data_IF_576977260640
#
_entry.id   IF_576977260640
#
_cell.length_a   1.000
_cell.length_b   1.000
_cell.length_c   1.000
_cell.angle_alpha   90.00
_cell.angle_beta   90.00
_cell.angle_gamma   90.00
#
_symmetry.space_group_name_H-M   'P 1'
#
loop_
_entity.id
_entity.type
_entity.pdbx_description
1 polymer ?
#
# COMPACT_ATOMS: atom_id res chain seq x y z
N UNK A 1 7.13 37.95 3.97
CA UNK A 1 6.48 36.83 4.11
C UNK A 1 7.67 35.89 3.70
N UNK A 2 8.23 35.14 4.88
CA UNK A 2 9.57 34.84 4.86
C UNK A 2 9.43 33.22 5.23
N UNK A 3 9.81 32.44 4.38
CA UNK A 3 10.52 31.06 4.35
C UNK A 3 9.68 30.41 5.63
N UNK A 4 8.52 30.23 6.14
CA UNK A 4 7.65 29.31 6.95
C UNK A 4 7.74 27.81 5.92
N UNK A 5 8.16 28.26 4.59
CA UNK A 5 8.20 26.41 3.69
C UNK A 5 9.25 25.60 4.11
N UNK A 6 10.47 26.33 4.91
CA UNK A 6 11.72 25.82 4.54
C UNK A 6 12.53 25.42 6.12
N UNK A 7 12.12 25.22 7.01
CA UNK A 7 12.14 24.95 8.33
C UNK A 7 11.90 23.44 8.58
N UNK A 8 12.89 22.08 8.15
CA UNK A 8 12.95 21.38 8.40
C UNK A 8 12.77 20.90 10.41
N UNK A 9 10.99 20.74 9.91
CA UNK A 9 10.78 20.03 10.91
C UNK A 9 11.90 18.71 11.23
N UNK A 10 12.15 18.15 12.84
CA UNK A 10 12.85 16.78 12.71
C UNK A 10 11.98 16.21 12.33
N UNK A 11 11.55 15.35 11.79
CA UNK A 11 10.68 14.18 11.42
C UNK A 11 10.76 12.98 12.15
N UNK A 12 9.84 12.81 13.24
CA UNK A 12 10.04 11.18 14.41
C UNK A 12 10.81 10.26 13.71
N UNK A 13 12.24 9.85 14.12
CA UNK A 13 12.11 8.82 13.36
C UNK A 13 11.61 7.37 13.57
N UNK A 14 10.43 7.24 12.28
CA UNK A 14 9.26 5.96 12.80
C UNK A 14 9.68 4.56 12.39
N UNK A 15 9.35 4.33 13.50
CA UNK A 15 9.71 2.63 13.48
C UNK A 15 8.99 2.32 12.58
N UNK A 16 9.36 1.82 11.54
CA UNK A 16 8.54 0.83 10.26
C UNK A 16 7.81 -0.83 11.25
N UNK A 17 6.37 -0.19 11.07
CA UNK A 17 5.61 -1.41 11.19
C UNK A 17 5.77 -2.37 10.47
N UNK A 18 6.18 -2.91 10.83
CA UNK A 18 6.62 -4.71 10.57
C UNK A 18 5.24 -4.96 10.88
N UNK A 19 4.31 -5.63 9.73
CA UNK A 19 3.57 -6.75 9.37
C UNK A 19 4.31 -8.35 9.64
N UNK A 20 3.38 -8.56 10.53
CA UNK A 20 3.44 -9.80 10.49
C UNK A 20 3.34 -11.37 9.78
N UNK A 21 3.66 -11.51 8.94
CA UNK A 21 3.47 -11.87 7.55
C UNK A 21 2.40 -11.25 6.59
N UNK A 22 2.32 -12.21 5.63
CA UNK A 22 1.52 -12.08 4.26
C UNK A 22 0.09 -13.03 4.42
N UNK A 23 -1.40 -13.21 4.75
CA UNK A 23 -2.31 -13.75 4.85
C UNK A 23 -2.84 -13.75 3.11
N UNK A 24 -3.52 -15.08 3.25
CA UNK A 24 -4.77 -14.91 2.00
C UNK A 24 -5.98 -15.11 2.50
N UNK A 25 -7.05 -15.56 1.71
CA UNK A 25 -8.38 -15.93 2.26
C UNK A 25 -8.54 -16.75 2.98
N UNK A 26 -7.73 -18.06 3.14
CA UNK A 26 -7.23 -19.12 2.93
C UNK A 26 -6.64 -19.02 4.98
N UNK A 27 -6.02 -17.77 5.16
CA UNK A 27 -4.99 -18.05 6.62
C UNK A 27 -6.24 -17.90 7.96
N UNK A 28 -5.76 -18.70 8.60
CA UNK A 28 -6.55 -18.58 9.98
C UNK A 28 -5.55 -17.56 10.64
N UNK A 29 -6.81 -16.43 11.20
CA UNK A 29 -6.51 -15.07 11.80
C UNK A 29 -5.83 -15.60 13.41
N UNK A 30 -4.60 -15.17 13.63
CA UNK A 30 -4.62 -15.57 15.24
C UNK A 30 -5.47 -14.86 15.81
N UNK A 31 -5.33 -15.65 17.19
CA UNK A 31 -6.56 -14.78 18.16
C UNK A 31 -6.05 -13.57 19.09
N UNK A 32 -4.88 -13.25 19.09
CA UNK A 32 -4.58 -11.69 19.02
C UNK A 32 -5.03 -10.74 18.89
N UNK A 33 -5.22 -10.65 17.39
CA UNK A 33 -6.09 -10.07 16.78
C UNK A 33 -7.61 -9.85 16.81
N UNK A 34 -8.15 -8.50 17.26
CA UNK A 34 -9.26 -8.50 17.35
C UNK A 34 -9.81 -6.59 16.48
N UNK A 35 -9.12 -6.58 15.85
CA UNK A 35 -9.22 -5.43 14.84
C UNK A 35 -9.24 -5.63 13.81
N UNK A 36 -9.87 -5.71 12.06
CA UNK A 36 -9.54 -5.50 10.93
C UNK A 36 -9.82 -3.56 10.75
N UNK A 37 -9.14 -3.48 9.73
CA UNK A 37 -9.04 -2.54 9.13
C UNK A 37 -9.03 -2.44 7.70
N UNK A 38 -9.49 -1.76 6.33
CA UNK A 38 -9.52 -1.97 5.25
C UNK A 38 -8.05 -1.27 4.74
N UNK A 39 -7.22 -2.17 4.12
CA UNK A 39 -6.04 -1.74 3.77
C UNK A 39 -5.98 -0.48 2.51
N UNK A 40 -5.77 0.70 2.14
CA UNK A 40 -5.90 1.43 1.79
C UNK A 40 -4.23 1.19 0.90
N UNK A 41 -4.90 1.75 -0.55
CA UNK A 41 -3.55 1.48 -1.52
C UNK A 41 -3.18 3.03 -2.11
N UNK A 42 -2.54 3.70 -1.24
CA UNK A 42 -1.99 5.30 -1.63
C UNK A 42 -0.73 5.37 -1.30
N UNK A 43 -0.43 6.36 -0.64
CA UNK A 43 1.04 6.95 -0.10
C UNK A 43 1.25 6.96 1.29
N UNK A 44 1.98 6.04 2.37
CA UNK A 44 1.94 6.15 3.51
C UNK A 44 2.14 8.14 3.53
N UNK A 45 1.47 8.69 4.60
CA UNK A 45 1.73 9.73 5.16
C UNK A 45 1.66 10.04 6.30
N UNK A 46 2.84 11.47 7.34
CA UNK A 46 2.78 11.81 8.32
C UNK A 46 2.31 12.92 8.36
N UNK A 47 1.02 13.18 9.05
CA UNK A 47 0.60 14.75 8.50
C UNK A 47 1.02 15.05 10.65
N UNK A 48 1.59 15.91 10.17
CA UNK A 48 2.61 17.00 11.53
C UNK A 48 0.94 18.47 11.99
N UNK A 49 0.87 18.68 12.41
CA UNK A 49 -0.23 20.10 12.69
C UNK A 49 0.71 20.52 14.16
N UNK A 50 0.63 21.67 13.53
CA UNK A 50 1.78 22.74 14.78
C UNK A 50 1.27 23.77 14.13
N UNK A 51 1.41 25.01 15.96
CA UNK A 51 1.55 26.45 15.04
C UNK A 51 0.20 27.00 13.93
N UNK A 52 -0.79 26.36 13.82
CA UNK A 52 -1.93 26.77 12.88
C UNK A 52 -1.23 26.18 11.75
N UNK A 53 -0.67 25.47 11.55
CA UNK A 53 -0.36 25.06 10.18
C UNK A 53 -0.40 23.35 9.97
N UNK A 54 -0.43 22.64 8.77
CA UNK A 54 -0.52 21.26 8.74
C UNK A 54 0.82 21.08 7.60
N UNK A 55 1.55 19.63 7.95
CA UNK A 55 2.37 19.64 7.17
C UNK A 55 2.45 17.66 6.74
N UNK A 56 2.10 17.32 5.15
CA UNK A 56 2.60 16.23 4.98
C UNK A 56 3.32 15.53 4.54
N UNK A 57 4.02 14.82 5.41
CA UNK A 57 5.47 13.84 4.60
C UNK A 57 4.85 12.34 4.25
N UNK A 58 6.05 12.16 3.16
CA UNK A 58 5.69 10.73 2.80
C UNK A 58 6.62 9.93 3.64
N UNK A 59 6.99 8.56 3.60
CA UNK A 59 7.52 7.66 4.10
C UNK A 59 9.64 8.54 4.07
N UNK A 60 9.69 8.56 2.81
CA UNK A 60 10.80 9.07 2.62
C UNK A 60 11.27 10.53 3.27
N UNK A 61 10.27 11.30 4.07
CA UNK A 61 10.33 12.71 3.95
C UNK A 61 10.00 13.45 3.05
N UNK A 62 9.67 12.88 1.75
CA UNK A 62 9.08 14.60 0.68
C UNK A 62 8.03 15.06 1.20
N UNK A 63 7.70 15.99 1.66
CA UNK A 63 6.41 16.65 1.48
C UNK A 63 5.39 16.62 0.56
N UNK A 64 4.24 16.59 0.79
CA UNK A 64 3.33 16.15 0.42
C UNK A 64 2.21 16.85 -0.13
N UNK A 65 2.23 17.69 1.28
CA UNK A 65 1.06 18.77 1.44
C UNK A 65 1.02 19.78 2.64
N UNK A 66 0.72 21.10 2.57
CA UNK A 66 1.27 22.12 3.41
C UNK A 66 -0.22 23.04 3.29
N UNK A 67 -0.41 23.43 4.71
CA UNK A 67 -1.48 24.80 4.35
C UNK A 67 -1.66 24.88 5.82
N UNK A 68 -2.36 25.94 6.14
CA UNK A 68 -2.72 26.73 7.64
C UNK A 68 -3.76 26.13 8.01
N UNK A 69 -4.60 25.85 8.83
CA UNK A 69 -5.47 25.41 9.79
C UNK A 69 -6.22 26.59 10.58
N UNK A 70 -7.06 27.50 9.62
CA UNK A 70 -7.97 27.97 9.93
C UNK A 70 -8.36 27.98 11.57
N UNK A 71 -8.59 28.82 12.22
CA UNK A 71 -9.01 29.12 13.86
C UNK A 71 -7.95 27.59 14.70
N UNK A 72 -6.91 27.36 13.83
CA UNK A 72 -6.58 26.80 15.04
C UNK A 72 -5.27 27.42 16.22
N UNK A 73 -5.63 26.76 17.34
CA UNK A 73 -4.50 27.70 18.37
C UNK A 73 -3.68 27.61 18.14
N UNK A 74 -2.91 28.57 17.93
CA UNK A 74 -1.53 28.77 18.05
C UNK A 74 -0.38 28.12 19.24
N UNK A 75 -1.55 28.58 19.94
CA UNK A 75 -0.72 27.70 21.99
C UNK A 75 -0.73 26.20 21.88
N UNK A 76 -1.67 25.65 20.68
CA UNK A 76 -1.85 24.37 20.85
C UNK A 76 -0.27 23.49 20.27
N UNK A 77 0.21 23.06 21.55
CA UNK A 77 1.56 21.84 20.83
C UNK A 77 0.87 21.14 19.85
N UNK A 78 1.86 20.29 19.45
CA UNK A 78 2.43 19.56 18.08
C UNK A 78 1.25 18.15 18.30
N UNK A 79 0.86 17.57 17.14
CA UNK A 79 -0.21 16.78 16.76
C UNK A 79 0.35 16.03 15.99
N UNK A 80 0.41 14.70 15.90
CA UNK A 80 1.17 13.50 14.66
C UNK A 80 0.02 12.56 14.31
N UNK A 81 -0.36 12.48 13.20
CA UNK A 81 -1.47 11.37 12.77
C UNK A 81 -0.28 11.08 11.40
N UNK A 82 -0.43 9.23 11.29
CA UNK A 82 -0.26 8.53 10.48
C UNK A 82 -1.82 8.34 9.62
N UNK A 83 -1.05 7.92 8.57
CA UNK A 83 -1.94 7.43 7.58
C UNK A 83 -1.79 7.01 6.18
N UNK A 84 -2.75 6.65 5.00
CA UNK A 84 -3.19 6.50 3.78
C UNK A 84 -3.06 7.89 2.96
N UNK A 85 -2.53 8.36 2.07
CA UNK A 85 -2.59 9.50 1.48
C UNK A 85 -3.08 9.01 -0.38
N UNK A 86 -4.25 9.04 -0.20
CA UNK A 86 -5.14 8.88 -2.00
C UNK A 86 -4.51 10.12 -2.56
N UNK A 87 -4.00 9.49 -3.74
CA UNK A 87 -3.29 10.29 -4.93
C UNK A 87 -3.63 9.58 -6.17
N UNK A 88 -4.45 9.90 -6.92
CA UNK A 88 -4.87 9.96 -8.25
C UNK A 88 -4.22 8.49 -9.00
N UNK A 89 -3.28 8.23 -9.13
CA UNK A 89 -3.09 7.14 -9.94
C UNK A 89 -2.88 5.46 -9.55
N UNK A 90 -3.06 5.36 -8.26
CA UNK A 90 -2.70 3.96 -7.58
C UNK A 90 -4.53 3.95 -7.45
N UNK A 91 -5.31 4.22 -7.97
CA UNK A 91 -6.88 4.22 -7.44
C UNK A 91 -7.52 4.78 -8.60
N UNK A 92 -7.12 4.40 -9.76
CA UNK A 92 -7.94 4.28 -11.20
C UNK A 92 -9.48 3.98 -11.52
N UNK A 93 -9.72 4.09 -10.87
CA UNK A 93 -11.50 3.75 -10.42
C UNK A 93 -12.13 4.37 -9.08
N UNK A 94 -11.09 4.47 -8.42
CA UNK A 94 -11.98 5.05 -7.06
C UNK A 94 -11.59 6.76 -6.81
N UNK A 95 -12.14 7.77 -7.69
CA UNK A 95 -12.34 8.87 -7.95
C UNK A 95 -12.83 9.94 -6.91
N UNK A 96 -13.51 9.25 -6.24
CA UNK A 96 -14.44 9.83 -4.99
C UNK A 96 -13.66 10.01 -3.55
N UNK A 97 -12.29 9.31 -3.49
CA UNK A 97 -11.51 9.64 -2.12
C UNK A 97 -9.89 10.05 -3.09
N UNK A 98 -9.78 10.17 -3.82
CA UNK A 98 -8.71 11.20 -4.79
C UNK A 98 -8.36 12.30 -3.66
N UNK A 99 -7.53 12.48 -3.32
CA UNK A 99 -6.45 13.44 -2.14
C UNK A 99 -7.38 13.01 -0.86
N UNK A 100 -7.98 12.48 -0.89
CA UNK A 100 -8.06 11.93 0.97
C UNK A 100 -6.99 11.50 1.51
N UNK A 101 -6.91 11.12 2.74
CA UNK A 101 -5.63 11.04 3.95
C UNK A 101 -6.90 10.24 5.32
N UNK A 102 -6.40 8.94 4.65
CA UNK A 102 -6.89 8.05 5.83
C UNK A 102 -6.47 7.91 7.20
N UNK A 103 -6.64 8.37 8.50
CA UNK A 103 -5.76 8.12 9.82
C UNK A 103 -6.38 6.99 10.14
N UNK A 104 -5.37 6.22 9.83
CA UNK A 104 -4.81 4.45 10.71
C UNK A 104 -4.39 4.57 11.99
N UNK A 105 -3.27 5.96 12.72
CA UNK A 105 -2.80 6.04 14.17
C UNK A 105 -2.94 7.30 14.39
N UNK A 106 -2.59 7.68 15.34
CA UNK A 106 -2.22 9.02 16.38
C UNK A 106 -1.00 8.60 17.02
N UNK A 107 0.31 9.08 17.12
CA UNK A 107 1.38 9.02 17.86
C UNK A 107 1.29 10.76 18.85
N UNK A 108 1.09 11.34 18.36
CA UNK A 108 1.16 12.68 19.37
C UNK A 108 -0.25 13.67 19.26
N UNK A 109 -0.90 13.70 20.92
CA UNK A 109 -1.87 14.76 20.27
C UNK A 109 -1.57 15.97 21.82
N UNK A 110 -1.24 16.68 21.53
CA UNK A 110 -1.12 18.34 22.28
C UNK A 110 0.37 18.08 23.16
N UNK A 111 0.91 17.87 22.40
CA UNK A 111 2.55 17.48 22.64
C UNK A 111 3.30 16.08 23.64
N UNK A 112 1.94 15.82 23.80
CA UNK A 112 1.56 14.61 24.69
C UNK A 112 2.24 12.96 23.22
N UNK A 113 3.04 12.45 23.56
CA UNK A 113 3.80 11.24 23.13
C UNK A 113 2.59 9.74 23.12
N UNK A 114 1.94 9.55 22.19
CA UNK A 114 0.79 8.28 22.60
C UNK A 114 1.43 7.04 21.72
N UNK A 115 3.06 6.82 21.37
CA UNK A 115 3.26 5.71 21.05
C UNK A 115 3.35 4.28 22.32
N UNK A 116 3.21 4.59 23.34
CA UNK A 116 3.26 3.71 24.40
C UNK A 116 1.88 3.42 25.24
N UNK A 117 0.64 4.10 24.40
CA UNK A 117 -0.66 4.21 25.06
C UNK A 117 -0.99 2.29 23.63
N UNK A 118 -2.10 1.45 23.93
CA UNK A 118 -2.53 0.48 23.33
C UNK A 118 -3.15 1.46 21.92
N UNK A 119 -3.19 0.40 20.78
CA UNK A 119 -3.60 1.35 19.78
C UNK A 119 -4.96 1.45 19.48
N UNK A 120 -5.96 0.63 20.56
CA UNK A 120 -7.69 1.67 20.93
C UNK A 120 -7.63 2.97 21.13
N UNK A 121 -6.77 2.87 22.49
CA UNK A 121 -6.51 4.89 22.97
C UNK A 121 -6.13 5.61 21.93
N UNK A 122 -4.90 5.14 21.35
CA UNK A 122 -4.53 6.00 19.98
C UNK A 122 -5.51 6.56 18.87
N UNK A 123 -6.17 5.31 18.98
CA UNK A 123 -7.57 5.74 17.35
C UNK A 123 -8.80 6.63 18.26
N UNK A 124 -8.87 6.66 19.49
CA UNK A 124 -9.56 8.13 20.26
C UNK A 124 -8.89 9.47 19.94
N UNK A 125 -7.68 9.57 20.05
CA UNK A 125 -7.66 10.59 19.82
C UNK A 125 -7.00 11.15 18.02
N UNK A 126 -7.12 9.61 17.49
CA UNK A 126 -7.28 10.19 15.78
C UNK A 126 -8.93 10.68 15.67
N UNK A 127 -9.36 10.27 15.59
CA UNK A 127 -11.16 10.46 15.52
C UNK A 127 -11.02 11.75 16.41
N UNK A 128 -10.79 12.11 17.68
CA UNK A 128 -10.66 13.34 18.07
C UNK A 128 -10.46 15.00 17.11
N UNK A 129 -9.13 14.34 16.43
CA UNK A 129 -8.23 15.35 15.47
C UNK A 129 -9.06 15.16 14.17
N UNK A 130 -9.04 13.97 14.09
CA UNK A 130 -10.28 13.86 12.19
C UNK A 130 -11.49 14.91 12.52
N UNK A 131 -12.26 15.07 13.42
CA UNK A 131 -13.48 15.61 13.87
C UNK A 131 -13.00 17.53 14.05
N UNK A 132 -12.09 17.50 14.77
CA UNK A 132 -11.71 19.30 14.56
C UNK A 132 -11.15 19.61 13.57
N UNK A 133 -10.63 18.36 12.64
CA UNK A 133 -10.15 19.31 11.85
C UNK A 133 -11.11 19.48 10.35
N UNK A 134 -11.88 18.23 10.15
CA UNK A 134 -13.47 18.41 9.44
C UNK A 134 -14.46 20.13 10.05
N UNK A 135 -14.52 19.85 11.38
CA UNK A 135 -14.72 20.79 11.70
C UNK A 135 -14.71 22.70 11.28
N UNK A 136 -12.99 22.27 10.46
CA UNK A 136 -12.80 23.46 9.91
C UNK A 136 -12.16 23.35 8.37
N UNK A 137 -12.91 22.93 8.10
CA UNK A 137 -13.05 22.26 6.46
C UNK A 137 -12.23 21.68 5.95
N UNK A 138 -11.78 20.92 6.58
CA UNK A 138 -11.01 19.31 6.30
C UNK A 138 -11.16 18.41 5.46
N UNK A 139 -11.99 17.95 5.04
CA UNK A 139 -13.39 16.96 5.35
C UNK A 139 -12.89 16.06 4.30
N UNK A 140 -11.86 15.93 3.92
CA UNK A 140 -10.87 15.33 2.95
C UNK A 140 -10.04 14.24 4.38
N UNK A 141 -9.94 14.57 5.27
CA UNK A 141 -9.80 14.06 6.63
C UNK A 141 -10.56 13.13 6.75
N UNK A 142 -10.10 11.62 6.69
CA UNK A 142 -11.44 10.47 6.86
C UNK A 142 -10.20 9.33 8.06
N UNK A 143 -11.02 8.62 8.76
CA UNK A 143 -10.58 7.32 9.53
C UNK A 143 -10.53 6.21 8.56
N UNK A 144 -9.41 4.94 8.86
CA UNK A 144 -9.97 4.08 7.80
C UNK A 144 -11.22 3.60 8.47
N UNK A 145 -11.58 2.49 7.93
CA UNK A 145 -12.78 1.79 8.17
C UNK A 145 -12.42 0.75 9.22
N UNK A 146 -12.84 0.36 9.98
CA UNK A 146 -12.16 -0.02 11.25
C UNK A 146 -13.81 -1.24 11.72
N UNK A 147 -13.56 -2.04 11.90
CA UNK A 147 -14.52 -3.38 12.42
C UNK A 147 -13.78 -4.27 13.50
N UNK A 148 -14.32 -4.99 13.99
CA UNK A 148 -14.01 -6.26 14.70
C UNK A 148 -13.61 -7.72 14.16
N UNK A 149 -13.20 -8.45 14.19
CA UNK A 149 -11.82 -9.19 13.33
C UNK A 149 -13.17 -10.62 13.03
N UNK A 150 -14.33 -10.42 13.75
CA UNK A 150 -15.03 -11.74 13.69
C UNK A 150 -15.58 -11.32 12.07
N UNK A 151 -15.95 -10.62 11.49
CA UNK A 151 -16.74 -9.62 10.38
C UNK A 151 -15.31 -9.96 9.54
N UNK A 152 -14.07 -10.22 9.24
CA UNK A 152 -12.98 -9.95 8.42
C UNK A 152 -13.70 -10.38 6.74
N UNK A 153 -14.41 -11.82 6.80
CA UNK A 153 -15.11 -12.62 5.92
C UNK A 153 -15.97 -11.17 5.06
N UNK A 154 -16.89 -10.74 5.77
CA UNK A 154 -17.47 -9.69 5.12
C UNK A 154 -17.10 -8.54 4.62
N UNK A 155 -16.10 -8.41 5.36
CA UNK A 155 -15.16 -7.06 4.90
C UNK A 155 -14.27 -7.29 3.85
N UNK A 156 -14.09 -8.12 3.80
CA UNK A 156 -13.06 -9.03 2.43
C UNK A 156 -14.07 -8.93 0.92
N UNK A 157 -15.15 -9.49 1.51
CA UNK A 157 -16.05 -9.58 0.12
C UNK A 157 -16.28 -8.02 -0.23
N UNK A 158 -16.68 -7.32 0.62
CA UNK A 158 -17.54 -5.90 -0.09
C UNK A 158 -16.13 -5.12 -0.07
N UNK A 159 -15.31 -4.94 0.82
CA UNK A 159 -14.42 -4.13 0.76
C UNK A 159 -13.14 -4.80 -0.48
N UNK A 160 -12.62 -5.74 -0.05
CA UNK A 160 -11.40 -6.12 -1.43
C UNK A 160 -11.72 -7.02 -2.53
N UNK A 161 -12.82 -7.03 -2.46
CA UNK A 161 -13.35 -7.60 -3.69
C UNK A 161 -14.54 -7.20 -4.45
N UNK A 162 -15.25 -6.30 -3.70
CA UNK A 162 -16.47 -5.31 -4.54
C UNK A 162 -15.55 -3.94 -4.85
N UNK A 163 -15.31 -3.59 -4.04
CA UNK A 163 -14.88 -1.81 -3.47
C UNK A 163 -13.14 -1.65 -4.54
N UNK A 164 -12.66 -2.99 -4.54
CA UNK A 164 -11.50 -2.89 -5.18
C UNK A 164 -10.01 -2.36 -4.10
N UNK A 165 -10.46 -2.73 -2.46
CA UNK A 165 -9.03 -2.13 -1.88
C UNK A 165 -7.96 -3.27 -1.94
N UNK A 166 -6.96 -2.91 -1.61
CA UNK A 166 -5.76 -3.65 -1.58
C UNK A 166 -5.80 -4.87 -0.69
N UNK A 167 -6.46 -5.05 0.32
CA UNK A 167 -6.46 -6.11 1.13
C UNK A 167 -6.80 -5.81 2.86
N UNK A 168 -6.93 -6.19 3.70
CA UNK A 168 -7.04 -6.24 5.02
C UNK A 168 -5.66 -5.85 6.12
N UNK A 169 -5.89 -5.47 6.71
CA UNK A 169 -4.75 -5.13 8.13
C UNK A 169 -5.63 -5.48 9.38
N UNK A 170 -5.22 -6.38 9.72
CA UNK A 170 -5.47 -7.24 11.62
C UNK A 170 -4.90 -6.38 12.15
N UNK A 171 -4.87 -6.16 13.40
CA UNK A 171 -4.55 -5.40 14.42
C UNK A 171 -5.00 -5.89 15.94
N UNK A 172 -3.88 -5.82 16.75
CA UNK A 172 -3.87 -6.10 18.02
C UNK A 172 -4.55 -5.05 18.84
N UNK A 173 -5.79 -4.42 19.21
CA UNK A 173 -5.98 -3.01 20.33
C UNK A 173 -5.00 -2.89 20.79
N UNK A 174 -4.50 -3.80 21.74
CA UNK A 174 -4.28 -3.45 22.91
C UNK A 174 -2.35 -3.04 22.62
N UNK A 175 -1.90 -3.24 21.34
CA UNK A 175 -0.54 -3.39 21.30
C UNK A 175 -0.05 -1.81 21.06
N UNK A 176 1.20 -1.62 21.47
CA UNK A 176 1.76 0.05 21.59
C UNK A 176 2.31 0.10 19.85
N UNK A 177 2.86 1.36 19.66
CA UNK A 177 3.57 1.73 18.32
C UNK A 177 4.55 0.90 18.85
N UNK A 178 4.82 0.63 16.98
CA UNK A 178 6.23 -0.53 16.97
C UNK A 178 6.07 -1.78 17.83
N UNK A 179 5.14 -2.39 18.54
CA UNK A 179 5.36 -3.36 18.79
C UNK A 179 5.76 -4.45 17.89
N UNK A 180 6.26 -5.65 18.03
CA UNK A 180 6.58 -6.67 17.27
C UNK A 180 5.26 -7.76 17.01
N UNK A 181 5.03 -8.11 15.61
CA UNK A 181 3.55 -8.49 15.11
C UNK A 181 2.13 -8.15 15.78
N UNK A 182 1.99 -6.58 16.42
CA UNK A 182 1.10 -5.39 16.46
C UNK A 182 -0.25 -5.41 15.07
N UNK A 183 0.55 -6.04 14.33
CA UNK A 183 -0.89 -6.19 12.73
C UNK A 183 -0.05 -6.87 11.84
N UNK A 184 -1.10 -7.57 11.26
CA UNK A 184 -1.09 -8.39 10.05
C UNK A 184 -1.67 -8.02 8.72
N UNK A 185 -1.43 -7.99 7.64
CA UNK A 185 -1.59 -7.46 6.40
C UNK A 185 -2.22 -8.93 5.81
N UNK A 186 -3.43 -8.85 5.10
CA UNK A 186 -3.90 -9.95 3.95
C UNK A 186 -4.12 -8.95 2.59
N UNK A 187 -3.52 -9.58 1.70
CA UNK A 187 -4.03 -9.16 0.15
C UNK A 187 -4.20 -10.07 -0.89
N UNK A 188 -5.27 -9.51 -1.47
CA UNK A 188 -5.73 -10.05 -2.55
C UNK A 188 -4.39 -10.42 -3.28
N UNK A 189 -4.64 -11.59 -4.11
CA UNK A 189 -3.38 -12.37 -4.50
C UNK A 189 -4.33 -12.60 -5.52
N UNK A 190 -3.46 -13.03 -6.97
CA UNK A 190 -3.80 -13.09 -8.32
C UNK A 190 -2.84 -13.59 -9.09
N UNK A 191 -2.98 -14.50 -9.53
CA UNK A 191 -2.29 -15.38 -10.37
C UNK A 191 -2.13 -15.30 -11.70
N UNK A 192 -1.83 -15.07 -12.70
CA UNK A 192 -1.60 -15.57 -14.03
C UNK A 192 -0.28 -15.87 -14.79
N UNK A 193 -0.78 -16.44 -15.88
CA UNK A 193 0.85 -17.02 -16.59
C UNK A 193 1.01 -15.93 -17.88
N UNK A 194 2.27 -15.84 -17.91
CA UNK A 194 2.96 -14.67 -19.10
C UNK A 194 4.05 -15.84 -19.53
N UNK A 195 3.99 -15.42 -21.03
CA UNK A 195 5.35 -15.24 -21.94
C UNK A 195 6.23 -14.38 -21.74
N UNK A 196 7.45 -14.97 -21.81
CA UNK A 196 8.89 -14.23 -21.42
C UNK A 196 9.11 -13.84 -22.73
N UNK A 197 8.96 -12.56 -22.53
CA UNK A 197 9.20 -12.07 -23.31
C UNK A 197 10.94 -11.14 -23.67
N UNK A 198 11.28 -10.93 -22.48
CA UNK A 198 12.40 -10.71 -22.58
C UNK A 198 13.61 -10.29 -20.68
N UNK A 199 14.03 -9.60 -20.94
CA UNK A 199 14.66 -9.42 -18.90
C UNK A 199 14.61 -7.90 -19.14
N UNK A 200 14.40 -7.35 -17.79
CA UNK A 200 14.97 -6.02 -17.94
C UNK A 200 15.98 -5.54 -17.04
N UNK A 201 16.87 -4.54 -17.09
CA UNK A 201 18.17 -4.23 -16.20
C UNK A 201 17.38 -3.95 -15.02
N UNK A 202 18.22 -4.13 -13.30
CA UNK A 202 18.40 -3.28 -12.51
C UNK A 202 18.17 -2.00 -12.78
N UNK A 203 17.85 -1.16 -11.89
CA UNK A 203 18.09 0.04 -11.58
C UNK A 203 19.72 0.25 -10.94
N UNK A 204 20.25 1.52 -12.16
CA UNK A 204 21.44 1.69 -12.08
C UNK A 204 21.78 2.40 -10.89
N UNK A 205 20.95 2.44 -9.80
CA UNK A 205 21.24 3.34 -8.57
C UNK A 205 21.40 1.78 -7.37
N UNK A 206 21.44 0.87 -8.00
CA UNK A 206 20.60 -0.04 -7.04
C UNK A 206 22.04 -1.21 -7.03
N UNK A 207 22.30 -1.48 -5.84
CA UNK A 207 23.11 -2.45 -5.66
C UNK A 207 23.62 -3.84 -6.70
N UNK A 208 22.38 -3.66 -7.17
CA UNK A 208 22.37 -4.58 -8.46
C UNK A 208 22.44 -4.26 -9.73
N UNK A 209 22.80 -3.33 -10.13
CA UNK A 209 23.55 -2.21 -11.80
C UNK A 209 24.07 -3.33 -12.28
N UNK A 210 23.72 -3.96 -13.45
CA UNK A 210 24.73 -4.57 -14.47
C UNK A 210 24.06 -6.10 -14.20
N UNK A 211 23.00 -6.18 -13.50
CA UNK A 211 22.11 -7.48 -13.34
C UNK A 211 20.83 -7.06 -13.74
N UNK A 212 19.75 -8.46 -14.05
CA UNK A 212 18.44 -8.16 -14.30
C UNK A 212 18.00 -8.03 -12.89
N UNK A 213 16.93 -6.28 -13.61
CA UNK A 213 16.08 -6.41 -12.51
C UNK A 213 14.48 -7.57 -12.29
N UNK A 214 14.15 -7.21 -13.70
CA UNK A 214 12.90 -7.86 -13.81
C UNK A 214 13.03 -8.90 -15.15
N UNK A 215 11.40 -10.14 -15.50
CA UNK A 215 11.18 -10.53 -15.66
C UNK A 215 10.22 -10.11 -16.72
N UNK A 216 10.54 -9.77 -18.42
CA UNK A 216 9.42 -8.88 -18.82
C UNK A 216 8.27 -9.99 -19.45
N UNK A 217 7.29 -9.85 -18.82
CA UNK A 217 6.07 -11.30 -19.93
C UNK A 217 5.08 -9.86 -20.74
N UNK A 218 4.48 -10.81 -21.23
CA UNK A 218 3.21 -10.59 -22.14
C UNK A 218 2.44 -11.70 -22.76
N UNK A 219 1.12 -11.40 -22.90
CA UNK A 219 0.19 -12.63 -23.29
C UNK A 219 0.29 -12.79 -24.70
N UNK A 220 -0.95 -13.74 -25.12
CA UNK A 220 -0.26 -14.53 -26.23
C UNK A 220 -0.93 -13.64 -27.59
N UNK A 221 -2.49 -13.44 -26.90
CA UNK A 221 -3.75 -12.61 -27.71
C UNK A 221 -3.32 -11.66 -27.44
N UNK A 222 -2.66 -10.62 -26.62
CA UNK A 222 -3.08 -9.44 -26.53
C UNK A 222 -1.37 -8.94 -25.97
N UNK A 223 -0.62 -7.77 -26.29
CA UNK A 223 0.01 -7.15 -26.20
C UNK A 223 0.02 -6.19 -24.31
N UNK A 224 0.57 -6.49 -23.39
CA UNK A 224 0.00 -6.54 -22.16
C UNK A 224 1.35 -6.81 -21.55
N UNK A 225 2.30 -6.16 -21.74
CA UNK A 225 3.73 -6.18 -21.19
C UNK A 225 3.50 -5.63 -19.32
N UNK A 226 4.33 -6.86 -18.77
CA UNK A 226 4.75 -6.88 -17.00
C UNK A 226 5.38 -7.01 -16.86
N UNK A 227 6.59 -6.37 -15.65
CA UNK A 227 7.59 -6.18 -15.57
C UNK A 227 7.47 -6.78 -14.11
N UNK A 228 7.55 -8.02 -13.55
CA UNK A 228 7.97 -9.28 -12.86
C UNK A 228 9.13 -8.91 -11.39
N UNK A 229 8.99 -8.54 -10.55
CA UNK A 229 10.07 -8.03 -9.79
C UNK A 229 10.27 -9.31 -8.64
N UNK A 230 11.19 -8.94 -8.05
CA UNK A 230 10.91 -10.01 -6.72
C UNK A 230 12.10 -11.24 -7.16
N UNK A 231 13.11 -10.62 -7.88
CA UNK A 231 14.11 -12.24 -8.06
C UNK A 231 15.00 -11.78 -6.62
N UNK A 232 15.79 -12.97 -6.54
CA UNK A 232 16.79 -13.08 -5.81
C UNK A 232 18.00 -12.39 -6.08
N UNK A 233 19.16 -12.42 -5.45
CA UNK A 233 20.09 -11.96 -5.76
C UNK A 233 21.04 -13.25 -7.00
N UNK A 234 20.99 -14.39 -6.58
CA UNK A 234 21.17 -15.51 -7.11
C UNK A 234 20.15 -15.65 -8.32
N UNK A 235 18.67 -15.15 -8.89
CA UNK A 235 17.97 -15.43 -9.75
C UNK A 235 18.59 -14.19 -10.80
N UNK A 236 19.04 -13.41 -10.03
CA UNK A 236 19.60 -12.02 -11.47
C UNK A 236 20.62 -12.24 -11.59
N UNK A 237 21.79 -13.01 -11.00
CA UNK A 237 22.97 -13.20 -11.96
C UNK A 237 22.61 -14.22 -13.09
N UNK A 238 21.74 -15.44 -12.71
CA UNK A 238 21.19 -16.38 -13.41
C UNK A 238 20.89 -16.30 -14.88
N UNK A 239 20.07 -15.04 -14.38
CA UNK A 239 18.85 -14.72 -15.11
C UNK A 239 20.21 -13.63 -16.47
N UNK A 240 20.66 -13.15 -15.83
CA UNK A 240 21.80 -11.62 -16.87
C UNK A 240 22.53 -13.01 -17.26
N UNK A 241 23.18 -14.16 -16.94
CA UNK A 241 23.99 -14.73 -17.65
C UNK A 241 22.99 -15.83 -19.10
N UNK A 242 22.17 -15.92 -18.79
CA UNK A 242 21.43 -16.74 -19.70
C UNK A 242 19.91 -16.27 -19.91
N UNK A 243 19.66 -14.66 -20.08
CA UNK A 243 18.48 -14.52 -20.42
C UNK A 243 18.02 -14.80 -21.84
N UNK A 244 18.61 -15.26 -23.03
CA UNK A 244 17.99 -15.58 -24.00
C UNK A 244 17.18 -17.09 -23.85
N UNK A 245 17.68 -18.07 -23.06
CA UNK A 245 17.35 -19.32 -23.03
C UNK A 245 15.77 -19.43 -22.16
N UNK A 246 15.34 -17.94 -21.71
CA UNK A 246 14.32 -17.68 -21.57
C UNK A 246 12.56 -17.46 -22.12
N UNK A 247 13.99 -16.56 -23.46
CA UNK A 247 12.95 -16.27 -24.23
C UNK A 247 11.42 -17.23 -24.43
N UNK A 248 10.25 -16.68 -24.61
CA UNK A 248 8.93 -17.85 -25.10
C UNK A 248 8.92 -18.83 -24.41
N UNK A 249 9.60 -18.75 -22.93
CA UNK A 249 8.86 -19.73 -21.85
C UNK A 249 7.89 -19.53 -21.11
N UNK A 250 7.18 -19.91 -20.74
CA UNK A 250 5.52 -19.32 -19.90
C UNK A 250 6.19 -19.81 -18.21
N UNK A 251 5.83 -18.62 -18.06
CA UNK A 251 5.93 -18.16 -16.33
C UNK A 251 4.79 -17.68 -15.35
N UNK A 252 4.36 -18.32 -14.25
CA UNK A 252 3.55 -17.88 -13.68
C UNK A 252 3.94 -16.76 -12.74
N UNK A 253 3.46 -15.10 -12.82
CA UNK A 253 3.36 -13.99 -11.78
C UNK A 253 2.14 -13.91 -11.17
N UNK A 254 2.60 -13.60 -9.86
CA UNK A 254 1.53 -13.20 -8.71
C UNK A 254 1.74 -12.18 -8.12
N UNK A 255 0.47 -11.56 -8.40
CA UNK A 255 0.45 -10.17 -7.67
C UNK A 255 -0.88 -9.54 -7.19
N UNK A 256 -1.16 -8.12 -6.63
CA UNK A 256 -2.03 -8.08 -5.83
C UNK A 256 -3.61 -7.33 -6.37
N UNK A 257 -3.87 -8.29 -7.41
CA UNK A 257 -5.10 -7.76 -8.28
C UNK A 257 -4.52 -6.85 -9.56
N UNK A 258 -5.84 -6.74 -9.48
CA UNK A 258 -5.60 -6.00 -11.01
C UNK A 258 -5.63 -4.03 -11.44
N UNK A 259 -5.21 -4.07 -12.18
CA UNK A 259 -5.82 -2.19 -12.65
C UNK A 259 -6.42 -2.46 -14.05
N UNK A 260 -7.40 -1.28 -13.99
CA UNK A 260 -8.18 -1.57 -15.20
C UNK A 260 -7.83 -1.53 -16.65
N UNK A 261 -6.70 -1.72 -16.27
CA UNK A 261 -5.94 -2.12 -18.13
C UNK A 261 -6.05 -3.73 -18.50
N UNK A 262 -6.43 -4.02 -17.11
CA UNK A 262 -5.91 -5.48 -17.06
C UNK A 262 -4.41 -6.35 -16.77
N UNK A 263 -3.99 -5.45 -16.55
CA UNK A 263 -2.27 -5.66 -15.81
C UNK A 263 -2.66 -5.82 -14.48
N UNK A 264 -1.60 -6.95 -13.94
CA UNK A 264 -1.56 -7.23 -12.52
C UNK A 264 -0.34 -6.31 -11.78
N UNK A 265 -1.11 -5.75 -10.32
CA UNK A 265 -0.76 -5.30 -9.87
C UNK A 265 0.64 -5.87 -8.88
N UNK A 266 1.52 -4.92 -8.79
CA UNK A 266 3.34 -5.58 -8.10
C UNK A 266 3.71 -6.76 -8.69
N UNK A 267 3.27 -7.31 -9.72
CA UNK A 267 3.73 -8.44 -10.13
C UNK A 267 5.32 -9.23 -10.04
N UNK A 268 5.17 -10.40 -9.69
CA UNK A 268 6.64 -11.29 -9.34
C UNK A 268 6.70 -12.23 -9.57
N UNK A 269 7.54 -12.75 -10.08
CA UNK A 269 7.77 -13.89 -10.74
C UNK A 269 7.71 -15.31 -9.78
N UNK A 270 6.49 -16.14 -9.82
CA UNK A 270 6.80 -17.07 -8.95
C UNK A 270 7.46 -18.56 -9.31
N UNK A 271 6.91 -18.77 -10.90
CA UNK A 271 7.93 -20.04 -11.13
C UNK A 271 7.51 -20.20 -12.83
N UNK A 272 8.51 -20.81 -13.47
CA UNK A 272 8.82 -21.41 -14.82
C UNK A 272 7.63 -22.59 -15.28
N UNK A 273 7.39 -22.42 -15.98
CA UNK A 273 5.77 -23.13 -16.68
C UNK A 273 6.54 -24.29 -17.91
N UNK A 274 7.31 -25.19 -17.71
CA UNK A 274 7.60 -25.71 -19.16
C UNK A 274 6.46 -27.04 -19.18
N UNK A 275 5.48 -27.08 -18.35
CA UNK A 275 3.94 -27.91 -18.40
C UNK A 275 3.07 -27.46 -19.22
N UNK A 276 3.48 -25.76 -19.70
CA UNK A 276 1.91 -24.95 -20.02
C UNK A 276 2.06 -24.54 -21.64
N UNK A 277 1.57 -24.90 -22.90
CA UNK A 277 2.18 -24.12 -24.06
C UNK A 277 1.85 -22.51 -23.97
N UNK A 278 2.19 -21.57 -24.52
CA UNK A 278 2.89 -20.53 -24.72
C UNK A 278 0.78 -20.24 -25.18
N UNK A 279 0.21 -20.59 -26.26
CA UNK A 279 -1.01 -20.53 -27.20
C UNK A 279 -2.13 -20.54 -26.01
N UNK A 280 -1.88 -21.11 -24.43
CA UNK A 280 -3.10 -20.96 -23.17
C UNK A 280 -2.44 -19.77 -22.50
N UNK A 281 -1.69 -18.78 -22.60
CA UNK A 281 -1.61 -17.30 -22.32
C UNK A 281 -2.30 -16.38 -22.67
N UNK A 282 -3.22 -16.59 -22.34
CA UNK A 282 -4.26 -15.64 -23.57
C UNK A 282 -4.96 -14.77 -22.53
N UNK A 283 -5.76 -13.58 -23.04
CA UNK A 283 -6.13 -12.27 -21.53
C UNK A 283 -7.27 -12.71 -21.46
N UNK A 284 -7.94 -14.00 -22.03
CA UNK A 284 -9.26 -14.29 -20.84
C UNK A 284 -8.94 -15.24 -19.65
N UNK A 285 -7.72 -15.20 -19.12
CA UNK A 285 -7.30 -15.54 -18.16
C UNK A 285 -7.74 -14.07 -17.14
N UNK A 286 -7.68 -13.15 -17.06
CA UNK A 286 -7.96 -11.90 -17.13
C UNK A 286 -9.51 -12.05 -16.53
N UNK A 287 -9.82 -11.54 -15.41
CA UNK A 287 -11.62 -11.87 -14.81
C UNK A 287 -12.34 -10.89 -15.78
N UNK A 288 -13.01 -10.62 -16.41
CA UNK A 288 -14.38 -10.39 -17.25
C UNK A 288 -14.76 -9.36 -16.61
N UNK A 289 -15.29 -8.81 -15.88
CA UNK A 289 -15.04 -7.52 -15.46
C UNK A 289 -13.71 -6.56 -15.12
N UNK A 290 -12.89 -6.95 -15.17
CA UNK A 290 -11.82 -6.11 -15.45
C UNK A 290 -11.32 -5.87 -17.14
N UNK A 291 -11.82 -7.14 -17.47
CA UNK A 291 -11.67 -6.65 -19.54
C UNK A 291 -12.56 -5.76 -19.69
N UNK A 292 -13.73 -6.00 -19.37
CA UNK A 292 -14.88 -4.72 -19.69
C UNK A 292 -14.05 -3.39 -19.55
N UNK A 293 -13.80 -3.20 -18.03
CA UNK A 293 -13.45 -1.72 -17.53
C UNK A 293 -12.43 -0.89 -18.57
N UNK A 294 -11.44 -1.98 -19.22
CA UNK A 294 -10.27 -1.16 -19.80
C UNK A 294 -10.78 -0.95 -21.37
N UNK A 295 -11.63 -0.81 -21.49
CA UNK A 295 -12.25 -0.23 -23.64
C UNK A 295 -12.43 0.71 -23.12
#
# INVERSE_FOLDING_TARGET
>A
MGDIMTEHIDRPKFREIRYNGIGSESTIIPDRYDVVEAKMDGIWGCLILEKGYYRMYSRTGKIKAVGEIPKWDDKRDKCILLGEFMHGSAWGHRKDIDKDFFIFDCLMYNGAWLGNKPDNARTIYASRLKEQLNDRGFEWIRNVYRYKVENWQSLWDSKVQQDGYEGLIFKDSMAHYGDKDAWMRMKAEVEIDYICKGMGDADEKSKYAGMVGSVIGTLYDKDCDVKCSGLSEKDRQHYTDRATDYLGRVFTAKGNGWYPSGAIRHPKLVRWRDDKPMEECTYDQIPEEIREEGV
#
